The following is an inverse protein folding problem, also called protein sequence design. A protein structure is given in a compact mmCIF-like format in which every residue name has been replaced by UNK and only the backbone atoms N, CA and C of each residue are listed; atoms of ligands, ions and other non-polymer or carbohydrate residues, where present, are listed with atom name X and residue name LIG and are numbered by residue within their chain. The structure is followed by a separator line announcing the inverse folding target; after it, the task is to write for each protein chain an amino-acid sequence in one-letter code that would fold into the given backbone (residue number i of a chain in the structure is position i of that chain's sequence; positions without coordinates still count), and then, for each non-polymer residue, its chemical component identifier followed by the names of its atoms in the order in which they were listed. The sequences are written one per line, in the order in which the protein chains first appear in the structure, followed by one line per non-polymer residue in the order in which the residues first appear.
data_IF_751370810572
#
_entry.id   IF_751370810572
#
_cell.length_a   1.000
_cell.length_b   1.000
_cell.length_c   1.000
_cell.angle_alpha   90.00
_cell.angle_beta   90.00
_cell.angle_gamma   90.00
#
_symmetry.space_group_name_H-M   'P 1'
#
loop_
_entity.id
_entity.type
_entity.pdbx_description
1 polymer ?
#
# COMPACT_ATOMS: atom_id res chain seq x y z
N UNK A 1 -13.28 -13.25 19.29
CA UNK A 1 -13.46 -13.29 18.08
C UNK A 1 -12.43 -12.30 16.98
N UNK A 2 -10.89 -12.49 16.96
CA UNK A 2 -9.92 -11.95 16.48
C UNK A 2 -9.32 -12.51 14.96
N UNK A 3 -9.23 -13.79 15.22
CA UNK A 3 -8.19 -14.68 14.70
C UNK A 3 -8.67 -14.88 12.75
N UNK A 4 -10.43 -14.53 12.79
CA UNK A 4 -10.62 -14.53 11.34
C UNK A 4 -10.23 -13.81 10.43
N UNK A 5 -9.82 -12.49 10.96
CA UNK A 5 -9.34 -11.40 10.12
C UNK A 5 -8.01 -11.21 9.78
N UNK A 6 -7.39 -11.99 10.44
CA UNK A 6 -5.86 -12.21 10.02
C UNK A 6 -5.41 -13.55 8.86
N UNK A 7 -6.55 -14.54 9.48
CA UNK A 7 -6.83 -15.90 7.98
C UNK A 7 -6.99 -15.50 6.70
N UNK A 8 -8.24 -14.34 6.67
CA UNK A 8 -8.63 -13.98 5.67
C UNK A 8 -7.92 -12.50 4.94
N UNK A 9 -6.67 -12.19 5.46
CA UNK A 9 -5.95 -11.07 5.16
C UNK A 9 -4.60 -12.11 4.19
N UNK A 10 -4.23 -13.22 4.95
CA UNK A 10 -3.34 -14.40 4.65
C UNK A 10 -3.85 -14.90 3.31
N UNK A 11 -4.85 -15.38 3.74
CA UNK A 11 -5.63 -15.54 2.40
C UNK A 11 -5.86 -14.78 1.24
N UNK A 12 -6.27 -13.63 1.11
CA UNK A 12 -6.32 -12.82 0.28
C UNK A 12 -4.93 -12.43 -0.31
N UNK A 13 -3.66 -12.70 0.22
CA UNK A 13 -2.64 -12.13 -0.13
C UNK A 13 -2.45 -13.24 -1.05
N UNK A 14 -2.30 -14.57 -0.80
CA UNK A 14 -2.34 -15.89 -1.24
C UNK A 14 -2.98 -15.93 -2.95
N UNK A 15 -4.30 -15.52 -2.60
CA UNK A 15 -5.22 -15.17 -3.67
C UNK A 15 -4.71 -14.23 -4.89
N UNK A 16 -4.00 -13.10 -4.30
CA UNK A 16 -3.10 -12.24 -5.07
C UNK A 16 -1.71 -12.62 -5.94
N UNK A 17 -1.14 -13.30 -5.20
CA UNK A 17 -0.16 -14.07 -6.02
C UNK A 17 -0.35 -15.02 -6.84
N UNK A 18 -1.77 -15.80 -6.90
CA UNK A 18 -2.11 -16.76 -7.55
C UNK A 18 -2.94 -16.00 -8.89
N UNK A 19 -3.02 -14.48 -8.98
CA UNK A 19 -3.56 -14.36 -9.88
C UNK A 19 -5.23 -14.19 -10.34
N UNK A 20 -5.44 -13.65 -8.74
CA UNK A 20 -6.95 -13.95 -7.98
C UNK A 20 -7.80 -13.40 -7.92
N UNK A 21 -7.24 -11.61 -8.27
CA UNK A 21 -7.55 -10.20 -7.56
C UNK A 21 -8.41 -10.11 -7.22
N UNK A 22 -10.17 -10.59 -8.20
CA UNK A 22 -11.24 -10.35 -7.77
C UNK A 22 -11.48 -11.21 -6.22
N UNK A 23 -10.82 -12.21 -6.25
CA UNK A 23 -11.24 -13.46 -4.96
C UNK A 23 -10.55 -12.37 -3.50
N UNK A 24 -9.35 -12.02 -4.05
CA UNK A 24 -8.17 -11.27 -2.48
C UNK A 24 -8.78 -10.26 -2.52
N UNK A 25 -9.62 -9.31 -3.13
CA UNK A 25 -10.11 -8.27 -2.73
C UNK A 25 -11.28 -8.46 -1.81
N UNK A 26 -12.18 -9.34 -2.13
CA UNK A 26 -13.09 -9.56 -1.32
C UNK A 26 -12.99 -10.25 -0.14
N UNK A 27 -12.02 -10.85 0.32
CA UNK A 27 -11.26 -11.47 1.12
C UNK A 27 -10.55 -10.29 2.00
N UNK A 28 -9.79 -9.45 1.67
CA UNK A 28 -8.97 -8.28 2.60
C UNK A 28 -10.14 -7.62 2.73
N UNK A 29 -11.39 -7.23 1.61
CA UNK A 29 -12.53 -6.31 2.17
C UNK A 29 -13.26 -6.42 3.67
N UNK A 30 -13.39 -8.35 3.52
CA UNK A 30 -13.69 -9.26 4.94
C UNK A 30 -12.63 -8.61 6.28
N UNK A 31 -11.38 -8.94 5.97
CA UNK A 31 -10.31 -9.02 6.65
C UNK A 31 -10.45 -7.55 7.70
N UNK A 32 -10.69 -6.36 6.61
CA UNK A 32 -11.12 -5.00 6.81
C UNK A 32 -12.03 -4.87 7.49
N UNK A 33 -13.08 -4.92 7.18
CA UNK A 33 -14.35 -5.21 7.73
C UNK A 33 -14.47 -6.03 9.26
N UNK A 34 -13.57 -6.77 9.21
CA UNK A 34 -13.54 -7.71 10.53
C UNK A 34 -12.51 -7.08 11.58
N UNK A 35 -11.36 -6.45 11.22
CA UNK A 35 -10.51 -5.53 12.00
C UNK A 35 -10.37 -4.13 10.66
N UNK A 36 -10.76 -2.99 11.32
CA UNK A 36 -10.42 -2.07 10.83
C UNK A 36 -9.02 -1.21 11.31
N UNK A 37 -8.20 -1.68 12.17
CA UNK A 37 -6.79 -1.40 12.17
C UNK A 37 -5.96 -2.44 12.22
N UNK A 38 -6.54 -3.50 11.13
CA UNK A 38 -5.29 -4.34 10.31
C UNK A 38 -4.76 -3.87 8.90
N UNK A 39 -3.39 -3.04 9.73
CA UNK A 39 -2.89 -2.24 8.41
C UNK A 39 -2.24 -3.01 7.00
N UNK A 40 -2.19 -4.24 7.24
CA UNK A 40 -1.47 -5.11 6.52
C UNK A 40 -2.75 -5.63 5.72
N UNK A 41 -4.00 -5.71 5.70
CA UNK A 41 -5.43 -5.92 5.44
C UNK A 41 -5.51 -4.53 4.38
N UNK A 42 -5.33 -3.14 4.95
CA UNK A 42 -5.67 -1.87 4.04
C UNK A 42 -4.32 -2.19 2.66
N UNK A 43 -3.20 -2.49 3.27
CA UNK A 43 -2.16 -2.59 2.90
C UNK A 43 -2.26 -3.34 1.36
N UNK A 44 -2.46 -4.55 1.80
CA UNK A 44 -2.86 -5.70 0.72
C UNK A 44 -4.04 -5.56 -0.27
N UNK A 45 -5.04 -4.86 0.22
CA UNK A 45 -6.04 -4.54 -0.45
C UNK A 45 -5.81 -3.29 -1.55
N UNK A 46 -5.00 -2.80 -0.86
CA UNK A 46 -4.81 -1.31 -1.94
C UNK A 46 -3.99 -2.21 -3.01
N UNK A 47 -2.69 -2.97 -2.94
CA UNK A 47 -2.01 -3.73 -3.87
C UNK A 47 -2.91 -4.50 -5.22
N UNK A 48 -4.15 -4.79 -4.59
CA UNK A 48 -4.57 -5.41 -5.39
C UNK A 48 -5.77 -4.56 -5.99
N UNK A 49 -5.82 -3.63 -5.65
CA UNK A 49 -6.66 -2.62 -6.31
C UNK A 49 -5.91 -1.74 -7.18
N UNK A 50 -4.68 -1.23 -6.93
CA UNK A 50 -3.70 -1.21 -7.87
C UNK A 50 -3.65 -1.43 -9.58
N UNK A 51 -3.06 -3.02 -8.97
CA UNK A 51 -2.78 -3.60 -9.88
C UNK A 51 -4.55 -3.84 -10.82
N UNK A 52 -5.58 -3.79 -10.24
CA UNK A 52 -6.65 -3.85 -11.28
C UNK A 52 -6.90 -2.50 -12.17
N UNK A 53 -5.95 -1.56 -11.76
CA UNK A 53 -6.23 -0.36 -12.20
C UNK A 53 -7.35 0.71 -11.41
N UNK A 54 -7.96 0.20 -10.12
CA UNK A 54 -8.47 1.37 -9.41
C UNK A 54 -7.50 2.19 -8.44
N UNK A 55 -6.55 2.68 -8.92
CA UNK A 55 -5.76 3.48 -8.42
C UNK A 55 -6.08 4.10 -7.41
N UNK A 56 -7.52 4.88 -7.56
CA UNK A 56 -8.14 5.78 -6.40
C UNK A 56 -8.54 5.07 -5.64
N UNK A 57 -8.85 3.73 -5.42
CA UNK A 57 -9.87 2.73 -4.55
C UNK A 57 -8.11 2.75 -3.24
N UNK A 58 -6.92 2.67 -4.16
CA UNK A 58 -5.98 1.70 -3.55
C UNK A 58 -5.29 2.99 -2.95
N UNK A 59 -5.28 4.56 -3.17
CA UNK A 59 -4.82 5.60 -2.72
C UNK A 59 -5.57 5.54 -1.36
N UNK A 60 -7.14 5.37 -1.75
CA UNK A 60 -8.05 5.57 -0.01
C UNK A 60 -7.84 4.20 0.68
N UNK A 61 -7.49 3.34 0.34
CA UNK A 61 -6.84 2.27 1.10
C UNK A 61 -5.73 2.38 2.10
N UNK A 62 -4.53 2.89 1.13
CA UNK A 62 -3.22 3.68 1.83
C UNK A 62 -3.25 4.87 2.60
N UNK A 63 -3.98 5.62 2.46
CA UNK A 63 -4.36 6.92 3.30
C UNK A 63 -4.88 6.21 4.82
N UNK A 64 -6.08 5.05 4.90
CA UNK A 64 -6.25 4.46 6.04
C UNK A 64 -4.96 4.06 6.79
N UNK A 65 -4.37 2.89 5.73
CA UNK A 65 -3.14 2.37 6.29
C UNK A 65 -2.03 3.38 6.79
N UNK A 66 -1.20 4.21 6.31
CA UNK A 66 -0.47 5.17 6.89
C UNK A 66 -1.36 5.91 8.24
N UNK A 67 -2.55 6.28 8.09
CA UNK A 67 -3.29 7.20 8.99
C UNK A 67 -2.74 6.22 10.58
N UNK A 68 -2.84 4.87 10.64
CA UNK A 68 -2.69 4.06 11.29
C UNK A 68 -1.73 3.50 11.75
N UNK A 69 -0.35 3.66 11.09
CA UNK A 69 1.42 3.17 11.50
C UNK A 69 2.23 3.82 10.70
N UNK A 70 3.00 4.29 11.01
CA UNK A 70 4.09 4.78 10.80
C UNK A 70 4.79 4.09 10.08
N UNK A 71 4.72 2.63 9.53
CA UNK A 71 5.60 1.67 9.11
C UNK A 71 6.02 2.43 7.48
N UNK A 72 7.09 1.59 6.67
CA UNK A 72 7.62 2.32 5.63
C UNK A 72 6.63 2.07 4.21
N UNK A 73 6.36 0.67 4.14
CA UNK A 73 5.46 0.06 3.33
C UNK A 73 4.47 0.91 2.72
N UNK A 74 3.67 1.03 3.71
CA UNK A 74 1.76 1.55 3.48
C UNK A 74 2.54 2.97 2.40
N UNK A 75 3.17 3.89 3.00
CA UNK A 75 3.55 5.16 2.88
C UNK A 75 4.46 5.08 1.29
N UNK A 76 5.24 3.86 1.15
CA UNK A 76 5.99 3.99 -0.29
C UNK A 76 4.65 3.43 -1.24
N UNK A 77 3.75 2.81 -0.90
CA UNK A 77 2.70 2.20 -1.68
C UNK A 77 2.13 3.50 -2.18
N UNK A 78 1.83 4.43 -1.07
CA UNK A 78 0.67 5.58 -1.47
C UNK A 78 2.14 6.47 -2.43
N UNK A 79 2.91 6.49 -2.13
CA UNK A 79 3.63 7.07 -3.01
C UNK A 79 3.69 6.77 -4.48
N UNK A 80 3.72 5.71 -4.71
CA UNK A 80 3.44 4.86 -5.99
C UNK A 80 2.00 4.80 -6.39
N UNK A 81 0.90 4.89 -5.99
CA UNK A 81 -0.30 5.19 -6.51
C UNK A 81 -0.56 6.44 -6.73
N UNK A 82 -0.09 8.11 -5.55
CA UNK A 82 -0.16 9.14 -6.02
C UNK A 82 0.67 9.43 -7.22
N UNK A 83 2.04 8.97 -8.09
CA UNK A 83 2.83 8.83 -9.16
C UNK A 83 1.71 8.23 -9.98
N UNK A 84 0.97 7.28 -10.42
CA UNK A 84 0.20 6.54 -11.77
C UNK A 84 -1.56 7.80 -11.41
N UNK A 85 -1.73 8.72 -10.40
CA UNK A 85 -2.75 9.76 -10.63
C UNK A 85 -2.15 11.14 -11.04
N UNK A 86 -0.99 11.34 -10.91
CA UNK A 86 0.04 12.57 -11.63
C UNK A 86 -0.13 13.35 -10.70
N UNK A 87 0.39 12.64 -9.40
CA UNK A 87 -0.06 14.19 -8.07
C UNK A 87 1.37 13.64 -7.64
N UNK A 88 2.38 14.25 -8.33
CA UNK A 88 3.82 14.37 -7.68
C UNK A 88 4.45 15.14 -6.74
N UNK A 89 3.67 16.58 -6.30
CA UNK A 89 4.06 16.66 -5.16
C UNK A 89 4.01 15.97 -3.61
N UNK A 90 3.04 15.05 -3.63
CA UNK A 90 2.57 14.51 -2.51
C UNK A 90 3.32 13.11 -2.76
N UNK A 91 3.55 12.67 -3.96
CA UNK A 91 4.68 11.07 -4.20
C UNK A 91 5.69 11.81 -3.05
N UNK A 92 5.98 12.83 -3.80
CA UNK A 92 7.75 13.16 -3.89
C UNK A 92 7.66 13.37 -2.58
N UNK A 93 6.92 13.85 -1.11
CA UNK A 93 6.79 13.89 0.65
C UNK A 93 6.76 12.61 0.72
N UNK A 94 6.16 11.70 -0.40
CA UNK A 94 5.94 10.38 0.68
C UNK A 94 7.33 9.39 0.59
N UNK A 95 7.58 9.41 -0.26
CA UNK A 95 9.25 8.68 -0.59
C UNK A 95 10.09 9.14 0.13
N UNK A 96 9.98 10.73 0.15
CA UNK A 96 10.76 11.58 1.38
C UNK A 96 11.06 10.98 2.62
N UNK A 97 10.05 10.93 3.39
CA UNK A 97 9.39 10.64 4.17
C UNK A 97 9.65 9.10 4.45
N UNK A 98 9.06 8.37 3.76
CA UNK A 98 9.57 6.97 3.94
C UNK A 98 11.47 6.72 3.79
N UNK A 99 12.31 7.44 3.07
CA UNK A 99 13.76 7.23 2.92
C UNK A 99 14.14 7.59 4.20
N UNK A 100 13.25 8.85 4.65
CA UNK A 100 14.33 9.50 6.24
C UNK A 100 13.85 8.35 7.57
N UNK A 101 13.25 7.24 6.78
CA UNK A 101 13.15 5.94 7.87
C UNK A 101 14.30 5.59 8.53
N UNK A 102 14.92 5.33 10.10
CA UNK A 102 15.82 4.78 10.55
C UNK A 102 15.58 3.63 10.12
N UNK A 103 16.84 2.71 10.22
CA UNK A 103 16.12 1.06 9.70
C UNK A 103 15.42 0.59 8.35
N UNK A 104 15.47 1.39 7.63
CA UNK A 104 14.69 1.08 6.29
C UNK A 104 15.45 -0.14 5.58
N UNK A 105 15.02 -1.08 5.17
CA UNK A 105 15.06 -2.55 4.67
C UNK A 105 16.42 -1.30 2.99
N UNK A 106 17.17 -2.55 3.04
CA UNK A 106 18.58 -1.43 1.84
C UNK A 106 17.71 -1.62 0.96
N UNK A 107 17.04 -2.81 0.69
CA UNK A 107 16.50 -3.52 -1.54
C UNK A 107 15.20 -1.74 -1.50
N UNK A 108 14.47 -1.45 -0.49
CA UNK A 108 13.34 -0.56 -0.80
C UNK A 108 13.91 0.64 -0.20
N UNK A 109 14.86 1.25 0.63
CA UNK A 109 15.85 2.31 0.17
C UNK A 109 16.54 2.20 -1.27
N UNK A 110 16.80 1.78 -1.99
CA UNK A 110 17.36 1.84 -3.12
C UNK A 110 16.32 2.27 -4.24
N UNK A 111 14.43 1.40 -4.33
CA UNK A 111 13.57 1.31 -4.84
C UNK A 111 12.97 3.28 -4.67
N UNK A 112 12.84 3.70 -3.35
CA UNK A 112 12.37 5.33 -2.93
C UNK A 112 13.30 5.90 -3.13
N UNK A 113 14.46 5.66 -3.47
CA UNK A 113 15.52 6.76 -4.19
C UNK A 113 15.02 6.69 -5.73
N UNK A 114 15.05 5.86 -6.30
CA UNK A 114 15.11 5.82 -7.77
C UNK A 114 13.32 6.41 -8.26
N UNK A 115 12.25 5.97 -7.41
CA UNK A 115 11.10 6.87 -7.54
C UNK A 115 11.17 8.45 -7.14
N UNK A 116 11.90 8.73 -6.09
CA UNK A 116 11.73 9.88 -5.56
C UNK A 116 12.74 10.85 -6.49
N UNK A 117 13.67 10.57 -7.24
CA UNK A 117 14.43 11.06 -8.14
C UNK A 117 13.53 11.20 -9.54
N UNK A 118 12.79 10.24 -9.99
CA UNK A 118 12.28 10.17 -10.95
C UNK A 118 10.81 11.19 -10.78
N UNK A 119 10.27 11.21 -9.50
CA UNK A 119 8.62 12.27 -9.04
C UNK A 119 9.07 13.24 -9.55
N UNK A 120 10.51 14.12 -8.78
CA UNK A 120 11.22 15.54 -8.70
C UNK A 120 11.39 16.30 -10.06
N UNK A 121 11.02 15.52 -10.90
CA UNK A 121 11.47 15.59 -12.61
C UNK A 121 10.35 16.07 -13.39
N UNK A 122 9.22 15.77 -12.36
CA UNK A 122 7.56 16.01 -12.92
C UNK A 122 6.50 17.19 -12.28
N UNK A 123 7.50 17.60 -10.82
CA UNK A 123 6.66 18.46 -9.96
C UNK A 123 7.68 19.52 -10.62
#
# INVERSE_FOLDING_TARGET
MGHGCFLLCTLGLACAERKRPVEAEELLSRAVAGNPQLVEAWTNRAAVRFERGDTAGALADLDRAVALSSEPVPRYNRGMALVRLARWDEAAHDFAETLARPGLDRALRRDVRVELARVRKNC
#
